data_IF_714744927170
#
_entry.id   IF_714744927170
#
_cell.length_a   1.000
_cell.length_b   1.000
_cell.length_c   1.000
_cell.angle_alpha   90.00
_cell.angle_beta   90.00
_cell.angle_gamma   90.00
#
_symmetry.space_group_name_H-M   'P 1'
#
loop_
_entity.id
_entity.type
_entity.pdbx_description
1 polymer ?
#
# COMPACT_ATOMS: atom_id res chain seq x y z
N UNK A 1 22.61 -36.19 26.88
CA UNK A 1 21.66 -34.86 26.19
C UNK A 1 20.78 -34.02 25.81
N UNK A 2 21.08 -33.24 26.66
CA UNK A 2 20.52 -31.85 27.11
C UNK A 2 20.80 -30.66 26.29
N UNK A 3 22.28 -29.93 25.91
CA UNK A 3 22.30 -28.86 25.64
C UNK A 3 21.72 -28.57 23.72
N UNK A 4 21.77 -29.87 22.89
CA UNK A 4 21.18 -29.74 22.04
C UNK A 4 19.82 -28.90 21.99
N UNK A 5 18.28 -29.54 22.72
CA UNK A 5 17.55 -29.28 22.66
C UNK A 5 17.35 -27.90 23.46
N UNK A 6 18.06 -27.75 23.90
CA UNK A 6 17.71 -26.21 25.26
C UNK A 6 18.67 -24.67 24.20
N UNK A 7 19.83 -24.88 22.95
CA UNK A 7 20.36 -23.93 22.04
C UNK A 7 18.87 -24.17 20.95
N UNK A 8 18.03 -25.47 20.56
CA UNK A 8 17.05 -24.68 19.42
C UNK A 8 15.81 -24.32 20.09
N UNK A 9 15.82 -24.13 21.22
CA UNK A 9 14.79 -23.63 22.25
C UNK A 9 14.80 -22.05 21.98
N UNK A 10 16.26 -21.91 22.63
CA UNK A 10 16.50 -20.50 22.48
C UNK A 10 16.13 -19.52 21.15
N UNK A 11 16.63 -20.73 19.76
CA UNK A 11 16.34 -20.17 18.93
C UNK A 11 15.38 -19.72 18.33
N UNK A 12 14.13 -21.10 18.73
CA UNK A 12 13.53 -20.29 18.30
C UNK A 12 12.45 -19.19 19.15
N UNK A 13 13.00 -18.89 20.37
CA UNK A 13 12.29 -17.69 20.59
C UNK A 13 12.80 -16.75 19.94
N UNK A 14 14.01 -16.64 20.17
CA UNK A 14 14.48 -15.55 19.42
C UNK A 14 14.31 -15.53 17.79
N UNK A 15 14.18 -16.55 16.95
CA UNK A 15 13.51 -16.00 15.97
C UNK A 15 12.07 -16.22 15.65
N UNK A 16 10.95 -16.34 16.84
CA UNK A 16 9.58 -15.98 16.54
C UNK A 16 9.61 -14.46 17.17
N UNK A 17 10.27 -14.02 17.95
CA UNK A 17 10.74 -12.58 18.46
C UNK A 17 10.91 -11.64 17.15
N UNK A 18 12.19 -11.85 16.50
CA UNK A 18 12.22 -11.35 15.09
C UNK A 18 11.66 -11.48 13.89
N UNK A 19 10.94 -12.68 14.12
CA UNK A 19 9.67 -12.72 12.98
C UNK A 19 8.66 -11.57 13.64
N UNK A 20 7.87 -11.68 14.79
CA UNK A 20 6.84 -10.85 15.12
C UNK A 20 7.29 -8.93 15.22
N UNK A 21 8.35 -9.03 15.55
CA UNK A 21 9.00 -7.23 15.11
C UNK A 21 9.29 -7.36 13.74
N UNK A 22 9.46 -7.94 12.88
CA UNK A 22 9.39 -7.82 11.72
C UNK A 22 7.70 -7.62 11.04
N UNK A 23 6.96 -8.95 11.55
CA UNK A 23 5.66 -8.64 11.01
C UNK A 23 4.83 -7.43 11.80
N UNK A 24 4.98 -6.95 12.75
CA UNK A 24 4.85 -5.56 13.30
C UNK A 24 4.86 -4.61 12.54
N UNK A 25 6.50 -4.60 11.93
CA UNK A 25 6.60 -3.25 11.24
C UNK A 25 6.40 -3.06 9.70
N UNK A 26 5.94 -4.38 9.01
CA UNK A 26 5.53 -4.47 7.49
C UNK A 26 4.73 -3.98 7.62
N UNK A 27 3.30 -4.67 8.32
CA UNK A 27 2.14 -4.42 8.86
C UNK A 27 1.54 -2.80 9.26
N UNK A 28 2.79 -2.11 9.67
CA UNK A 28 3.21 -0.61 10.16
C UNK A 28 3.09 0.27 8.74
N UNK A 29 4.00 -0.52 7.78
CA UNK A 29 4.74 0.13 6.62
C UNK A 29 3.57 0.16 5.82
N UNK A 30 2.81 -0.56 5.90
CA UNK A 30 1.11 -0.95 5.24
C UNK A 30 0.41 0.07 5.49
N UNK A 31 0.28 0.19 6.53
CA UNK A 31 -1.06 1.17 6.66
C UNK A 31 -0.10 2.89 7.19
N UNK A 32 0.91 3.03 6.93
CA UNK A 32 0.95 4.06 6.56
C UNK A 32 1.00 4.49 5.03
N UNK A 33 1.53 3.39 4.31
CA UNK A 33 1.07 4.06 2.64
C UNK A 33 0.05 3.78 2.57
N UNK A 34 -1.20 3.00 3.03
CA UNK A 34 -2.37 3.36 2.89
C UNK A 34 -2.51 4.53 3.07
N UNK A 35 -2.53 4.98 4.37
CA UNK A 35 -3.04 6.36 4.97
C UNK A 35 -2.50 7.49 4.12
N UNK A 36 -1.41 7.49 3.26
CA UNK A 36 -0.80 8.38 2.54
C UNK A 36 -1.95 8.60 0.84
N UNK A 37 -2.06 7.09 0.53
CA UNK A 37 -2.79 6.88 -0.78
C UNK A 37 -4.30 7.45 -0.11
N UNK A 38 -4.99 7.41 0.98
CA UNK A 38 -6.04 8.41 1.35
C UNK A 38 -6.41 9.96 1.40
N UNK A 39 -5.09 10.19 2.29
CA UNK A 39 -4.24 11.54 2.43
C UNK A 39 -4.47 12.40 0.93
N UNK A 40 -3.74 11.67 0.08
CA UNK A 40 -3.63 12.21 -1.14
C UNK A 40 -5.19 12.10 -2.08
N UNK A 41 -5.62 11.56 -2.12
CA UNK A 41 -7.74 11.21 -2.48
C UNK A 41 -8.33 12.18 -1.65
N UNK A 42 -8.31 12.59 -0.30
CA UNK A 42 -8.84 13.52 -0.26
C UNK A 42 -8.76 14.88 -0.29
N UNK A 43 -7.25 15.14 -0.51
CA UNK A 43 -6.54 16.47 -0.92
C UNK A 43 -6.99 16.71 -2.34
N UNK A 44 -7.26 16.06 -2.95
CA UNK A 44 -7.80 16.11 -4.24
C UNK A 44 -8.81 15.59 -4.99
N UNK A 45 -9.41 15.66 -4.20
CA UNK A 45 -10.89 15.78 -3.51
C UNK A 45 -11.06 14.29 -5.34
N UNK A 46 -10.34 13.41 -4.75
CA UNK A 46 -10.63 11.64 -5.66
C UNK A 46 -11.08 10.44 -5.82
N UNK A 47 -11.77 10.87 -3.96
CA UNK A 47 -12.73 9.98 -3.53
C UNK A 47 -14.12 9.37 -4.46
N UNK A 48 -14.41 8.31 -4.20
CA UNK A 48 -15.97 7.91 -4.80
C UNK A 48 -16.98 8.65 -4.53
N UNK A 49 -17.71 8.63 -5.72
CA UNK A 49 -19.04 9.59 -5.36
C UNK A 49 -19.20 10.89 -6.13
N UNK A 50 -17.58 11.57 -6.05
CA UNK A 50 -17.18 13.55 -5.88
C UNK A 50 -15.81 13.67 -6.00
N UNK A 51 -15.97 13.11 -7.10
CA UNK A 51 -14.56 13.13 -8.00
C UNK A 51 -14.45 14.56 -8.99
N UNK A 52 -13.91 15.81 -8.13
CA UNK A 52 -13.52 16.87 -8.87
C UNK A 52 -11.92 16.90 -9.73
N UNK A 53 -11.97 16.54 -10.46
CA UNK A 53 -10.80 16.54 -11.76
C UNK A 53 -10.10 18.09 -11.93
N UNK A 54 -11.30 19.49 -11.85
CA UNK A 54 -10.86 20.67 -11.96
C UNK A 54 -9.67 20.84 -10.72
N UNK A 55 -10.29 20.31 -9.71
CA UNK A 55 -8.86 20.39 -8.33
C UNK A 55 -7.61 20.09 -8.50
N UNK A 56 -8.06 18.84 -9.03
CA UNK A 56 -6.33 17.91 -9.15
C UNK A 56 -5.39 18.48 -10.65
N UNK A 57 -6.50 19.04 -11.50
CA UNK A 57 -5.92 19.84 -12.57
C UNK A 57 -5.14 21.52 -12.27
N UNK A 58 -5.91 21.58 -11.41
CA UNK A 58 -5.32 23.10 -11.01
C UNK A 58 -4.12 22.96 -10.31
N UNK A 59 -3.95 21.98 -9.72
CA UNK A 59 -2.41 21.92 -9.33
C UNK A 59 -1.96 20.54 -9.01
N UNK A 60 -1.89 20.67 -10.65
CA UNK A 60 -1.45 19.15 -11.20
C UNK A 60 -0.17 19.01 -11.34
N UNK A 61 0.60 19.78 -11.08
CA UNK A 61 2.29 19.59 -10.65
C UNK A 61 2.46 19.12 -9.39
N UNK A 62 1.95 19.91 -8.24
CA UNK A 62 2.09 19.06 -6.67
C UNK A 62 1.45 17.95 -6.35
N UNK A 63 0.05 17.61 -7.60
CA UNK A 63 -0.17 16.11 -7.54
C UNK A 63 0.57 14.87 -7.83
N UNK A 64 1.08 15.68 -8.93
CA UNK A 64 2.31 14.70 -9.64
C UNK A 64 3.95 14.25 -9.01
N UNK A 65 3.77 15.93 -8.09
CA UNK A 65 4.82 15.11 -6.98
C UNK A 65 4.16 14.13 -6.05
N UNK A 66 3.08 14.14 -5.15
CA UNK A 66 2.68 13.71 -3.94
C UNK A 66 2.55 12.44 -4.96
N UNK A 67 1.75 12.17 -5.70
CA UNK A 67 1.83 10.64 -6.16
C UNK A 67 2.90 9.72 -6.85
N UNK A 68 4.26 10.78 -7.34
CA UNK A 68 5.15 10.43 -7.53
C UNK A 68 6.44 9.52 -6.17
N UNK A 69 5.57 10.71 -5.23
CA UNK A 69 6.39 10.03 -4.06
C UNK A 69 5.59 8.56 -2.73
N UNK A 70 4.41 8.56 -3.46
CA UNK A 70 3.50 7.66 -2.88
C UNK A 70 3.74 6.45 -3.66
N UNK A 71 4.52 6.41 -4.54
CA UNK A 71 4.78 5.19 -5.64
C UNK A 71 5.78 4.90 -5.76
N UNK A 72 6.91 5.36 -4.91
CA UNK A 72 7.95 5.43 -4.49
C UNK A 72 8.26 4.29 -3.08
N UNK A 73 7.01 4.87 -2.41
CA UNK A 73 7.31 4.31 -0.95
C UNK A 73 6.80 2.85 -1.09
N UNK A 74 5.42 2.97 -2.07
CA UNK A 74 4.61 1.68 -2.39
C UNK A 74 5.59 0.23 -2.88
N UNK A 75 6.86 0.73 -3.77
CA UNK A 75 7.50 -0.06 -4.10
C UNK A 75 8.75 -0.55 -2.96
N UNK A 76 8.85 0.26 -1.79
CA UNK A 76 9.95 -0.19 -0.90
C UNK A 76 9.16 -1.02 -0.02
N UNK A 77 7.11 -1.05 0.47
CA UNK A 77 6.46 -1.48 1.27
C UNK A 77 6.14 -3.22 0.82
N UNK A 78 6.11 -3.07 -0.73
CA UNK A 78 6.08 -4.19 -1.28
C UNK A 78 7.76 -5.31 -1.23
N UNK A 79 9.31 -4.64 -0.61
CA UNK A 79 9.81 -5.65 -0.69
C UNK A 79 10.17 -5.55 0.96
N UNK A 80 9.64 -5.03 1.49
CA UNK A 80 9.69 -5.32 2.93
C UNK A 80 8.65 -6.13 3.44
N UNK A 81 7.22 -6.05 3.18
CA UNK A 81 6.33 -6.99 3.16
C UNK A 81 5.96 -8.57 2.51
N UNK A 82 7.14 -8.67 1.51
CA UNK A 82 7.32 -10.01 1.49
C UNK A 82 7.74 -11.07 2.35
N UNK A 83 8.21 -10.80 3.26
CA UNK A 83 8.54 -11.61 4.33
C UNK A 83 7.01 -11.74 5.15
N UNK A 84 6.27 -10.97 5.56
CA UNK A 84 4.87 -11.03 6.54
C UNK A 84 4.01 -12.49 6.17
N UNK A 85 4.27 -13.41 7.14
CA UNK A 85 3.47 -15.02 6.88
C UNK A 85 2.27 -14.64 7.33
N UNK A 86 1.20 -15.41 6.48
CA UNK A 86 -0.08 -15.39 6.94
C UNK A 86 -1.33 -15.00 5.83
N UNK A 87 -0.69 -13.79 5.12
CA UNK A 87 -1.69 -13.74 3.89
C UNK A 87 -1.32 -13.37 2.54
N UNK A 88 -1.63 -13.61 1.08
CA UNK A 88 -0.18 -13.28 0.20
C UNK A 88 -1.18 -11.72 0.19
N UNK A 89 -0.45 -11.05 1.04
CA UNK A 89 -0.32 -9.39 1.07
C UNK A 89 0.55 -8.84 -0.33
N UNK A 90 1.53 -9.75 -0.52
CA UNK A 90 2.63 -9.07 -1.58
C UNK A 90 1.76 -8.91 -2.71
N UNK A 91 0.85 -9.96 -3.27
CA UNK A 91 0.15 -9.87 -4.25
C UNK A 91 -0.40 -8.91 -4.41
N UNK A 92 -1.54 -8.36 -3.21
CA UNK A 92 -1.89 -7.15 -2.88
C UNK A 92 -1.44 -5.79 -2.84
N UNK A 93 -0.29 -6.13 -2.58
CA UNK A 93 0.22 -4.71 -3.11
C UNK A 93 0.63 -4.26 -4.46
N UNK A 94 1.26 -5.43 -4.55
CA UNK A 94 1.72 -5.03 -6.34
C UNK A 94 0.53 -4.89 -7.07
N UNK A 95 -0.86 -4.86 -6.65
CA UNK A 95 -1.63 -4.71 -7.34
C UNK A 95 -2.11 -3.08 -6.84
N UNK A 96 -2.26 -2.52 -5.71
CA UNK A 96 -2.04 -1.48 -5.15
C UNK A 96 -0.76 -0.41 -6.22
N UNK A 97 0.05 -1.17 -5.94
CA UNK A 97 1.45 0.10 -6.68
C UNK A 97 1.18 -0.13 -8.27
N UNK A 98 0.96 -0.84 -8.68
CA UNK A 98 0.39 -0.91 -10.12
C UNK A 98 -0.69 0.05 -10.48
N UNK A 99 -1.43 0.27 -9.75
CA UNK A 99 -3.43 0.95 -10.30
C UNK A 99 -2.41 2.48 -9.43
N UNK A 100 -1.60 2.69 -8.15
CA UNK A 100 -1.03 3.73 -8.21
C UNK A 100 0.04 4.13 -9.49
N UNK A 101 0.32 3.52 -10.11
CA UNK A 101 1.58 4.34 -11.36
C UNK A 101 -0.14 4.42 -12.40
N UNK A 102 -1.01 3.92 -12.37
CA UNK A 102 -2.07 4.07 -14.07
C UNK A 102 -2.00 5.13 -13.29
N UNK A 103 -2.80 5.42 -12.17
CA UNK A 103 -3.00 6.76 -11.74
C UNK A 103 -1.83 8.19 -12.00
N UNK A 104 -1.05 7.56 -11.64
CA UNK A 104 0.25 8.53 -12.06
C UNK A 104 0.43 9.03 -13.09
N UNK A 105 0.44 7.92 -14.14
CA UNK A 105 0.39 7.93 -15.44
C UNK A 105 -0.70 8.66 -16.29
N UNK A 106 -1.82 8.50 -15.51
CA UNK A 106 -3.35 9.30 -16.05
C UNK A 106 -2.45 10.82 -15.83
N UNK A 107 -2.57 11.51 -14.47
CA UNK A 107 -1.56 12.81 -14.13
C UNK A 107 -0.67 13.63 -15.28
N UNK A 108 0.34 12.19 -15.36
CA UNK A 108 1.33 12.93 -16.44
C UNK A 108 0.56 12.93 -17.97
N UNK A 109 -0.44 12.19 -18.35
CA UNK A 109 -0.88 12.28 -19.27
C UNK A 109 -1.69 13.35 -19.96
N UNK A 110 -1.74 14.21 -20.19
CA UNK A 110 -2.50 15.18 -21.21
C UNK A 110 -3.84 15.44 -21.61
N UNK A 111 -3.49 13.95 -22.58
CA UNK A 111 -4.56 13.54 -23.11
C UNK A 111 -5.62 12.65 -22.28
N UNK A 112 -5.41 11.92 -20.97
CA UNK A 112 -6.08 11.31 -20.04
C UNK A 112 -7.02 12.13 -19.73
N UNK A 113 -8.73 12.55 -20.64
CA UNK A 113 -9.67 12.80 -20.19
C UNK A 113 -10.40 12.15 -18.46
N UNK A 114 -11.26 12.83 -17.92
CA UNK A 114 -11.92 12.72 -16.79
C UNK A 114 -12.15 11.66 -16.38
N UNK A 115 -12.63 10.69 -17.46
CA UNK A 115 -13.69 9.23 -17.37
C UNK A 115 -12.20 8.28 -17.43
N UNK A 116 -10.98 8.55 -18.23
CA UNK A 116 -10.00 7.58 -17.93
C UNK A 116 -9.11 7.97 -16.85
N UNK A 117 -9.32 8.66 -16.04
CA UNK A 117 -8.32 8.70 -14.62
C UNK A 117 -9.41 8.21 -13.92
N UNK A 118 -11.34 8.68 -13.67
CA UNK A 118 -11.89 8.02 -12.89
C UNK A 118 -11.75 5.95 -13.50
N UNK A 119 -11.80 5.87 -13.88
CA UNK A 119 -11.66 4.25 -13.96
C UNK A 119 -10.29 3.74 -13.32
N UNK A 120 -9.06 4.70 -13.68
CA UNK A 120 -7.79 4.37 -12.63
C UNK A 120 -8.16 4.61 -11.02
N UNK A 121 -8.76 5.75 -10.60
CA UNK A 121 -9.16 6.08 -9.30
C UNK A 121 -10.15 4.66 -8.77
N UNK A 122 -11.32 4.52 -9.56
CA UNK A 122 -12.34 3.43 -9.18
C UNK A 122 -10.98 1.69 -9.05
N UNK A 123 -10.58 1.38 -10.00
CA UNK A 123 -9.64 0.46 -9.57
C UNK A 123 -8.41 0.29 -8.42
N UNK A 124 -8.11 1.78 -8.02
CA UNK A 124 -7.01 1.63 -6.95
C UNK A 124 -8.06 1.88 -6.31
N UNK A 125 -9.10 2.12 -5.83
CA UNK A 125 -9.91 2.03 -4.22
C UNK A 125 -10.63 0.76 -4.38
N UNK A 126 -11.16 -0.17 -5.33
CA UNK A 126 -10.85 -1.57 -5.64
C UNK A 126 -9.62 -2.56 -4.67
N UNK A 127 -8.45 -1.84 -5.24
CA UNK A 127 -7.40 -2.33 -4.71
C UNK A 127 -7.08 -2.01 -3.53
N UNK A 128 -7.22 -0.95 -2.72
CA UNK A 128 -6.80 -0.55 -1.44
C UNK A 128 -8.09 -1.69 -0.37
N UNK A 129 -9.25 -1.87 -0.99
CA UNK A 129 -10.48 -2.71 -0.01
C UNK A 129 -9.68 -3.83 0.10
N UNK A 130 -9.40 -4.54 -0.49
CA UNK A 130 -8.61 -5.97 -0.91
C UNK A 130 -7.67 -6.16 -0.09
N UNK A 131 -6.78 -4.84 0.32
CA UNK A 131 -5.65 -4.76 1.13
C UNK A 131 -6.17 -4.73 2.32
N UNK A 132 -6.92 -3.83 2.52
CA UNK A 132 -7.28 -3.38 3.94
C UNK A 132 -8.17 -5.00 4.35
N UNK A 133 -9.11 -5.48 3.68
CA UNK A 133 -9.16 -6.79 4.30
C UNK A 133 -8.62 -7.96 4.66
N UNK A 134 -7.49 -8.12 3.80
CA UNK A 134 -6.65 -8.61 4.01
C UNK A 134 -5.39 -8.60 5.22
N UNK A 135 -5.06 -7.10 5.39
CA UNK A 135 -4.50 -6.71 6.58
C UNK A 135 -5.50 -6.81 8.21
N UNK A 136 -7.17 -6.59 7.80
CA UNK A 136 -7.69 -6.69 8.79
C UNK A 136 -7.66 -8.04 9.79
N UNK A 137 -7.81 -8.93 8.34
CA UNK A 137 -7.75 -10.41 8.91
C UNK A 137 -6.66 -11.25 9.50
N UNK A 138 -5.33 -10.33 9.13
CA UNK A 138 -4.41 -10.71 10.29
C UNK A 138 -3.93 -9.61 11.23
N UNK A 139 -4.65 -8.68 11.78
CA UNK A 139 -4.68 -8.04 13.24
C UNK A 139 -5.75 -8.72 14.01
N UNK A 140 -6.37 -9.88 13.78
CA UNK A 140 -7.72 -9.84 14.55
C UNK A 140 -7.49 -11.63 14.90
N UNK A 141 -6.31 -12.19 14.20
CA UNK A 141 -6.39 -14.02 14.65
C UNK A 141 -4.86 -14.28 15.40
#
# INVERSE_FOLDING_TARGET
MSGMKEVKKQFNILANALVRKKHNRALRDVLDLQRRIEEFLIKYRLQEGGIDFNLVFRDIGRARIDITEITHIAGKTIEVAGDVKGNDLRPLLERVATDLENVKRGLFTRTVRGSGLAERLDNLHHSLEGLLGAVSSIEYK
#
